data_IF_284848775773
#
_entry.id   IF_284848775773
#
_cell.length_a   1.000
_cell.length_b   1.000
_cell.length_c   1.000
_cell.angle_alpha   90.00
_cell.angle_beta   90.00
_cell.angle_gamma   90.00
#
_symmetry.space_group_name_H-M   'P 1'
#
loop_
_entity.id
_entity.type
_entity.pdbx_description
1 polymer ?
#
# COMPACT_ATOMS: atom_id res chain seq x y z
N UNK A 1 23.66 -26.06 -10.54
CA UNK A 1 22.72 -26.24 -9.22
C UNK A 1 22.08 -24.36 -8.66
N UNK A 2 23.06 -23.65 -8.66
CA UNK A 2 22.15 -22.41 -8.03
C UNK A 2 21.76 -20.93 -9.13
N UNK A 3 21.92 -21.69 -10.62
CA UNK A 3 21.12 -20.74 -11.24
C UNK A 3 19.44 -20.73 -11.01
N UNK A 4 19.00 -21.95 -10.83
CA UNK A 4 17.18 -22.35 -10.45
C UNK A 4 17.29 -21.50 -9.07
N UNK A 5 17.64 -21.18 -8.10
CA UNK A 5 17.01 -20.52 -6.91
C UNK A 5 17.14 -19.17 -7.34
N UNK A 6 18.11 -18.78 -8.26
CA UNK A 6 18.24 -16.97 -8.29
C UNK A 6 16.77 -16.94 -9.52
N UNK A 7 16.24 -17.46 -10.17
CA UNK A 7 15.23 -17.47 -11.02
C UNK A 7 14.08 -17.56 -10.59
N UNK A 8 13.95 -17.99 -9.71
CA UNK A 8 12.72 -18.39 -8.65
C UNK A 8 12.42 -16.83 -7.67
N UNK A 9 13.93 -16.53 -7.07
CA UNK A 9 14.05 -15.16 -6.32
C UNK A 9 13.26 -14.26 -7.16
N UNK A 10 14.13 -13.97 -8.79
CA UNK A 10 13.55 -12.80 -9.58
C UNK A 10 12.11 -13.02 -10.19
N UNK A 11 11.27 -14.15 -10.47
CA UNK A 11 9.96 -14.55 -10.72
C UNK A 11 8.91 -14.11 -9.02
N UNK A 12 9.66 -14.21 -7.80
CA UNK A 12 8.87 -14.05 -7.11
C UNK A 12 8.98 -12.56 -6.87
N UNK A 13 9.66 -11.88 -7.03
CA UNK A 13 10.23 -10.38 -6.86
C UNK A 13 9.07 -10.24 -7.88
N UNK A 14 8.92 -10.32 -9.35
CA UNK A 14 8.09 -10.07 -10.47
C UNK A 14 6.80 -9.80 -10.27
N UNK A 15 6.25 -10.93 -9.36
CA UNK A 15 5.43 -11.21 -8.72
C UNK A 15 4.59 -9.96 -7.95
N UNK A 16 5.66 -9.61 -6.28
CA UNK A 16 5.29 -8.99 -5.46
C UNK A 16 5.48 -7.40 -6.28
N UNK A 17 6.34 -7.27 -6.44
CA UNK A 17 6.97 -5.78 -7.07
C UNK A 17 5.72 -5.77 -7.94
N UNK A 18 5.03 -6.02 -9.00
CA UNK A 18 4.14 -6.14 -9.08
C UNK A 18 2.63 -5.86 -9.07
N UNK A 19 2.30 -6.83 -7.80
CA UNK A 19 0.60 -6.09 -7.60
C UNK A 19 1.64 -5.07 -6.25
N UNK A 20 2.42 -4.84 -5.69
CA UNK A 20 2.67 -3.48 -4.85
C UNK A 20 2.38 -2.22 -5.87
N UNK A 21 3.06 -2.39 -6.84
CA UNK A 21 2.81 -1.19 -8.09
C UNK A 21 1.42 -0.88 -8.92
N UNK A 22 0.71 -2.25 -8.81
CA UNK A 22 -0.66 -2.08 -8.93
C UNK A 22 -1.75 -1.01 -8.43
N UNK A 23 -1.42 -1.64 -6.94
CA UNK A 23 -2.26 -0.85 -5.47
C UNK A 23 -1.73 0.22 -5.65
N UNK A 24 -0.75 0.99 -5.57
CA UNK A 24 -0.47 2.51 -5.89
C UNK A 24 -1.36 2.80 -7.20
N UNK A 25 -1.15 2.53 -8.43
CA UNK A 25 -1.59 2.78 -9.49
C UNK A 25 -1.76 2.43 -10.13
N UNK A 26 -3.06 1.63 -10.73
CA UNK A 26 -3.60 0.72 -11.25
C UNK A 26 -3.57 0.27 -13.16
N UNK A 27 -3.23 1.34 -13.67
CA UNK A 27 -2.47 1.42 -15.07
C UNK A 27 -1.46 1.27 -15.42
N UNK A 28 -0.04 0.70 -14.14
CA UNK A 28 1.14 0.18 -14.04
C UNK A 28 1.27 -1.22 -14.43
N UNK A 29 1.82 -1.11 -16.04
CA UNK A 29 2.22 -2.62 -16.28
C UNK A 29 3.42 -2.40 -17.20
N UNK A 30 4.28 -3.24 -16.78
CA UNK A 30 5.75 -3.88 -17.30
C UNK A 30 5.38 -5.44 -17.29
N UNK A 31 4.09 -6.31 -17.96
CA UNK A 31 4.61 -7.60 -18.63
C UNK A 31 5.46 -7.66 -19.61
N UNK A 32 5.49 -6.37 -20.60
CA UNK A 32 6.28 -6.61 -21.71
C UNK A 32 7.58 -7.05 -21.91
N UNK A 33 8.06 -6.76 -20.63
CA UNK A 33 9.59 -6.16 -20.19
C UNK A 33 10.00 -7.95 -20.03
N UNK A 34 11.11 -8.47 -19.88
CA UNK A 34 11.65 -9.62 -19.36
C UNK A 34 11.79 -9.28 -18.15
N UNK A 35 12.06 -10.04 -17.23
CA UNK A 35 11.37 -10.42 -15.77
C UNK A 35 12.76 -9.38 -15.04
N UNK A 36 13.90 -9.64 -15.37
CA UNK A 36 14.97 -8.39 -14.59
C UNK A 36 14.58 -7.34 -14.66
N UNK A 37 14.10 -6.78 -15.84
CA UNK A 37 13.94 -5.59 -16.66
C UNK A 37 12.39 -4.60 -15.50
N UNK A 38 11.14 -5.83 -15.64
CA UNK A 38 10.16 -5.71 -15.35
C UNK A 38 10.31 -5.49 -13.59
N UNK A 39 10.87 -6.20 -13.15
CA UNK A 39 11.24 -6.06 -11.36
C UNK A 39 11.87 -4.71 -10.91
N UNK A 40 12.80 -4.56 -11.76
CA UNK A 40 13.84 -3.33 -11.86
C UNK A 40 12.86 -1.88 -12.15
N UNK A 41 12.28 -2.15 -13.09
CA UNK A 41 10.63 -0.91 -13.27
C UNK A 41 9.92 -0.74 -12.66
N UNK A 42 9.37 -1.57 -12.02
CA UNK A 42 8.19 -1.73 -10.89
C UNK A 42 8.82 -1.21 -9.34
N UNK A 43 10.51 -1.52 -9.05
CA UNK A 43 10.58 -1.25 -7.74
C UNK A 43 11.53 0.73 -7.94
N UNK A 44 12.04 0.60 -9.76
CA UNK A 44 12.11 2.24 -9.52
C UNK A 44 10.87 3.04 -9.26
N UNK A 45 9.36 2.09 -9.96
CA UNK A 45 8.17 2.74 -9.45
C UNK A 45 8.19 3.46 -8.31
N UNK A 46 8.22 1.94 -7.30
CA UNK A 46 8.07 2.39 -5.71
C UNK A 46 9.07 2.65 -5.15
N UNK A 47 9.80 3.68 -6.23
CA UNK A 47 11.12 4.57 -5.67
C UNK A 47 12.21 3.89 -4.54
N UNK A 48 12.12 2.34 -4.71
CA UNK A 48 13.28 1.59 -3.75
C UNK A 48 14.47 2.28 -3.89
N UNK A 49 15.05 2.68 -3.11
CA UNK A 49 16.23 3.69 -2.69
C UNK A 49 17.63 3.22 -3.18
N UNK A 50 18.09 1.96 -3.58
CA UNK A 50 19.31 1.21 -3.94
C UNK A 50 19.51 1.36 -5.13
N UNK A 51 20.52 1.96 -5.39
CA UNK A 51 21.18 2.02 -6.89
C UNK A 51 21.73 1.35 -7.45
N UNK A 52 22.66 0.30 -6.69
CA UNK A 52 22.98 -0.47 -7.03
C UNK A 52 22.40 -2.02 -7.89
N UNK A 53 21.50 -2.04 -7.37
CA UNK A 53 20.16 -2.99 -7.34
C UNK A 53 19.85 -2.89 -9.27
N UNK A 54 19.69 -1.50 -9.78
CA UNK A 54 19.55 -1.17 -10.66
C UNK A 54 21.05 -1.57 -11.61
N UNK A 55 21.79 -1.51 -11.71
CA UNK A 55 22.54 -2.45 -11.83
C UNK A 55 23.24 -3.88 -11.94
N UNK A 56 22.44 -4.30 -11.11
CA UNK A 56 22.34 -5.81 -10.99
C UNK A 56 22.43 -7.25 -12.72
N UNK A 57 23.01 -7.70 -13.12
CA UNK A 57 23.02 -9.34 -13.38
C UNK A 57 22.53 -10.09 -13.20
N UNK A 58 21.87 -11.08 -13.77
CA UNK A 58 20.68 -12.04 -13.18
C UNK A 58 21.70 -13.33 -13.13
N UNK A 59 22.97 -13.20 -12.90
CA UNK A 59 23.68 -14.27 -13.18
C UNK A 59 23.57 -14.98 -11.72
N UNK A 60 23.48 -14.90 -10.98
CA UNK A 60 22.97 -15.53 -9.42
C UNK A 60 24.02 -14.95 -8.39
N UNK A 61 24.88 -14.43 -8.94
CA UNK A 61 26.20 -13.56 -7.88
C UNK A 61 25.68 -13.01 -6.99
N UNK A 62 24.03 -12.06 -6.89
CA UNK A 62 23.94 -10.89 -6.12
C UNK A 62 22.45 -11.51 -5.90
N UNK A 63 22.28 -12.65 -5.13
CA UNK A 63 21.01 -12.99 -4.45
C UNK A 63 20.66 -12.08 -3.24
N UNK A 64 21.87 -11.91 -2.43
CA UNK A 64 21.77 -10.94 -1.10
C UNK A 64 20.70 -9.50 -1.76
N UNK A 65 20.80 -9.09 -2.77
CA UNK A 65 20.15 -7.32 -3.24
C UNK A 65 18.88 -7.58 -3.52
N UNK A 66 18.74 -9.27 -4.00
CA UNK A 66 17.19 -9.64 -4.41
C UNK A 66 16.59 -10.19 -3.17
N UNK A 67 17.32 -10.60 -2.23
CA UNK A 67 16.70 -10.55 -0.98
C UNK A 67 16.28 -9.71 -0.34
N UNK A 68 17.13 -8.79 -0.25
CA UNK A 68 17.18 -6.79 0.25
C UNK A 68 16.09 -6.68 0.47
N UNK A 69 16.07 -6.58 -1.53
CA UNK A 69 14.55 -5.88 -2.46
C UNK A 69 13.43 -6.74 -1.91
N UNK A 70 13.13 -7.87 -1.76
CA UNK A 70 12.16 -8.89 -1.41
C UNK A 70 12.11 -8.51 0.64
N UNK A 71 12.80 -8.03 1.17
CA UNK A 71 12.26 -8.05 2.49
C UNK A 71 12.00 -6.09 2.94
N UNK A 72 12.41 -5.30 1.78
CA UNK A 72 11.87 -3.92 1.91
C UNK A 72 10.50 -3.99 1.22
N UNK A 73 10.46 -4.89 0.01
CA UNK A 73 8.66 -4.91 -0.85
C UNK A 73 7.73 -5.44 0.52
N UNK A 74 8.11 -6.23 1.53
CA UNK A 74 7.58 -7.10 2.26
C UNK A 74 6.86 -6.32 3.37
N UNK A 75 7.96 -5.58 3.99
CA UNK A 75 8.01 -4.80 5.07
C UNK A 75 7.66 -3.40 4.96
N UNK A 76 7.50 -2.83 3.70
CA UNK A 76 7.73 -1.54 3.82
C UNK A 76 6.12 -1.12 2.72
N UNK A 77 5.92 -2.28 2.13
CA UNK A 77 4.96 -2.12 0.45
C UNK A 77 3.79 -2.86 1.39
N UNK A 78 4.12 -3.73 2.81
CA UNK A 78 2.97 -4.38 3.05
C UNK A 78 2.47 -5.89 1.78
N UNK A 79 3.21 -6.17 0.80
CA UNK A 79 2.54 -6.99 -0.50
C UNK A 79 1.66 -7.92 -0.32
N UNK A 80 2.41 -8.41 0.93
CA UNK A 80 1.46 -9.84 1.29
C UNK A 80 0.26 -9.85 1.30
N UNK A 81 -0.39 -8.72 2.37
CA UNK A 81 -1.84 -8.09 2.32
C UNK A 81 -2.13 -7.42 1.41
N UNK A 82 -1.73 -6.38 0.12
CA UNK A 82 -2.37 -5.92 -0.78
C UNK A 82 -2.66 -7.54 -2.05
N UNK A 83 -1.88 -8.44 -1.98
CA UNK A 83 -2.16 -9.64 -2.43
C UNK A 83 -3.26 -10.69 -2.35
N UNK A 84 -3.37 -10.22 -0.68
CA UNK A 84 -4.38 -11.07 -0.11
C UNK A 84 -5.97 -10.23 -0.48
N UNK A 85 -5.78 -9.04 -0.42
CA UNK A 85 -6.85 -8.43 -0.64
C UNK A 85 -7.51 -8.72 -1.91
N UNK A 86 -6.63 -8.28 -2.88
CA UNK A 86 -6.85 -8.32 -3.86
C UNK A 86 -7.79 -9.70 -4.80
N UNK A 87 -7.30 -10.63 -4.18
CA UNK A 87 -7.25 -12.16 -4.35
C UNK A 87 -9.07 -12.08 -3.78
N UNK A 88 -8.88 -11.80 -2.38
CA UNK A 88 -10.62 -12.01 -1.83
C UNK A 88 -11.32 -11.06 -2.42
N UNK A 89 -10.95 -9.92 -2.90
CA UNK A 89 -12.26 -9.04 -3.42
C UNK A 89 -12.44 -9.37 -4.65
N UNK A 90 -11.55 -10.15 -5.87
CA UNK A 90 -11.72 -11.01 -6.97
C UNK A 90 -12.62 -12.44 -7.21
N UNK A 91 -12.46 -12.45 -5.66
CA UNK A 91 -13.28 -14.12 -4.87
C UNK A 91 -14.89 -13.95 -4.39
N UNK A 92 -15.09 -15.19 -4.11
CA UNK A 92 -16.52 -15.12 -3.39
C UNK A 92 -16.91 -14.91 -1.96
N UNK A 93 -15.58 -13.79 -1.54
CA UNK A 93 -15.53 -12.85 -0.07
C UNK A 93 -15.67 -11.69 -0.51
N UNK A 94 -15.63 -11.36 -2.09
CA UNK A 94 -15.39 -9.73 -2.44
C UNK A 94 -16.28 -9.48 -1.73
N UNK A 95 -17.86 -9.15 -1.56
CA UNK A 95 -18.58 -8.07 -0.99
C UNK A 95 -18.51 -8.63 0.45
N UNK A 96 -17.64 -9.07 1.56
CA UNK A 96 -17.30 -9.17 2.23
C UNK A 96 -16.00 -8.01 2.75
N UNK A 97 -14.92 -8.28 1.38
CA UNK A 97 -14.04 -7.25 1.98
C UNK A 97 -14.40 -6.08 1.21
N UNK A 98 -15.22 -5.61 0.50
CA UNK A 98 -15.35 -4.09 0.02
C UNK A 98 -15.57 -3.37 1.30
N UNK A 99 -15.74 -3.77 2.07
CA UNK A 99 -17.13 -3.04 3.28
C UNK A 99 -15.62 -2.18 4.01
N UNK A 100 -14.60 -1.91 3.65
CA UNK A 100 -13.60 -1.34 5.00
C UNK A 100 -13.49 -0.02 4.57
N UNK A 101 -13.01 0.50 2.94
CA UNK A 101 -13.30 2.29 2.66
C UNK A 101 -14.18 2.12 1.57
N UNK A 102 -15.55 2.49 1.84
CA UNK A 102 -15.97 2.68 1.40
C UNK A 102 -17.47 3.49 2.32
N UNK A 103 -17.36 4.13 3.33
CA UNK A 103 -18.12 5.02 3.77
C UNK A 103 -17.55 6.60 3.38
N UNK A 104 -18.29 6.98 2.01
CA UNK A 104 -18.69 8.06 1.41
C UNK A 104 -19.00 7.30 0.15
N UNK A 105 -20.22 8.00 -0.29
CA UNK A 105 -20.92 7.91 -1.68
C UNK A 105 -22.15 6.68 -1.54
N UNK A 106 -22.75 6.53 -0.63
CA UNK A 106 -23.80 5.66 -1.43
C UNK A 106 -25.30 6.90 -1.08
N UNK A 107 -25.51 7.63 -2.30
CA UNK A 107 -26.90 8.83 -1.84
C UNK A 107 -28.11 8.03 -1.31
N UNK A 108 -27.94 8.54 0.00
CA UNK A 108 -29.78 8.52 -0.07
C UNK A 108 -29.91 9.23 1.36
N UNK A 109 -30.94 10.36 1.42
CA UNK A 109 -30.52 11.50 2.88
C UNK A 109 -31.31 10.51 3.62
N UNK A 110 -30.91 9.94 4.64
CA UNK A 110 -30.91 9.54 5.97
C UNK A 110 -31.14 10.68 7.03
N UNK A 111 -32.70 11.49 7.00
CA UNK A 111 -32.19 12.46 7.91
C UNK A 111 -31.86 12.17 9.15
N UNK A 112 -30.86 12.42 10.40
CA UNK A 112 -30.75 12.49 10.96
C UNK A 112 -31.61 13.28 11.94
N UNK A 113 -32.34 12.61 13.22
CA UNK A 113 -32.81 13.18 14.26
C UNK A 113 -32.09 14.42 14.81
N UNK A 114 -32.68 15.53 14.43
CA UNK A 114 -32.45 17.23 15.28
C UNK A 114 -31.59 17.08 16.40
N UNK A 115 -29.75 16.38 16.67
CA UNK A 115 -29.35 17.16 17.97
C UNK A 115 -29.56 18.57 17.71
N UNK A 116 -29.61 19.10 18.64
CA UNK A 116 -30.41 20.52 19.41
C UNK A 116 -28.98 21.70 19.05
N UNK A 117 -29.59 22.11 17.86
CA UNK A 117 -28.06 23.25 17.27
C UNK A 117 -27.61 24.28 18.92
N UNK A 118 -26.97 24.20 19.12
CA UNK A 118 -26.30 25.22 20.22
C UNK A 118 -25.80 26.01 19.11
N UNK A 119 -26.02 27.39 19.12
CA UNK A 119 -25.39 28.46 18.48
C UNK A 119 -23.70 28.46 19.02
N UNK A 120 -22.95 28.76 18.38
CA UNK A 120 -21.78 29.20 18.98
C UNK A 120 -21.34 30.01 18.17
N UNK A 121 -21.58 31.72 18.82
CA UNK A 121 -21.07 32.38 18.56
C UNK A 121 -20.98 33.65 19.69
N UNK A 122 -19.74 32.59 20.65
CA UNK A 122 -19.15 33.73 21.33
C UNK A 122 -17.75 32.66 21.72
N UNK A 123 -16.80 33.39 22.14
CA UNK A 123 -15.62 32.75 22.55
C UNK A 123 -15.80 32.07 24.26
N UNK A 124 -16.00 31.18 24.40
CA UNK A 124 -16.26 30.54 26.08
C UNK A 124 -14.78 30.65 26.84
N UNK A 125 -14.59 30.87 27.94
CA UNK A 125 -14.07 31.44 28.79
C UNK A 125 -13.25 29.42 28.59
N UNK A 126 -11.92 29.16 28.61
CA UNK A 126 -10.78 28.07 28.54
C UNK A 126 -11.59 27.42 29.72
N UNK A 127 -12.06 27.87 31.10
CA UNK A 127 -12.42 26.77 31.89
C UNK A 127 -14.06 26.17 31.76
N UNK A 128 -14.41 26.61 30.96
CA UNK A 128 -15.68 26.31 30.58
C UNK A 128 -15.76 25.34 28.76
N UNK A 129 -14.95 25.15 28.40
CA UNK A 129 -14.11 24.77 27.41
C UNK A 129 -13.89 23.69 27.89
N UNK A 130 -12.84 23.74 29.31
CA UNK A 130 -12.34 22.17 29.87
C UNK A 130 -13.01 21.47 30.24
N UNK A 131 -14.29 21.95 30.74
CA UNK A 131 -15.56 21.29 31.52
C UNK A 131 -16.44 20.42 30.30
N UNK A 132 -16.70 21.51 29.40
CA UNK A 132 -16.98 20.33 28.26
C UNK A 132 -16.44 19.16 27.74
N UNK A 133 -15.10 19.63 27.52
CA UNK A 133 -14.21 18.22 27.25
C UNK A 133 -14.19 17.10 28.10
N UNK A 134 -14.29 17.58 29.41
CA UNK A 134 -14.62 16.72 30.87
C UNK A 134 -16.07 15.84 30.56
N UNK A 135 -16.97 16.79 30.65
CA UNK A 135 -18.40 16.09 29.87
C UNK A 135 -18.28 15.36 28.53
N UNK A 136 -18.06 15.33 27.59
CA UNK A 136 -18.01 14.80 26.59
C UNK A 136 -17.14 13.79 26.52
N UNK A 137 -16.34 13.41 27.68
CA UNK A 137 -15.14 12.01 27.90
C UNK A 137 -15.81 11.35 28.99
N UNK A 138 -16.63 12.07 29.83
CA UNK A 138 -17.52 11.19 30.56
C UNK A 138 -18.23 10.55 30.09
N UNK A 139 -19.45 11.25 28.67
CA UNK A 139 -20.14 10.32 28.28
C UNK A 139 -19.02 9.33 27.40
N UNK A 140 -18.09 9.76 26.41
CA UNK A 140 -17.84 9.00 25.66
C UNK A 140 -17.70 7.48 26.52
N UNK A 141 -17.06 7.89 27.63
CA UNK A 141 -16.34 6.52 28.80
C UNK A 141 -17.38 5.76 28.73
N UNK A 142 -19.02 6.38 29.21
CA UNK A 142 -20.30 5.79 29.64
C UNK A 142 -20.57 4.73 28.58
N UNK A 143 -20.54 5.44 27.31
CA UNK A 143 -21.15 5.16 26.09
C UNK A 143 -20.10 3.46 25.76
N UNK A 144 -18.84 3.51 25.92
CA UNK A 144 -17.85 2.57 25.89
C UNK A 144 -18.03 1.88 26.99
N UNK A 145 -18.08 1.88 27.92
CA UNK A 145 -19.03 0.53 29.22
C UNK A 145 -20.11 0.03 28.48
N UNK A 146 -21.19 0.80 28.08
CA UNK A 146 -22.42 -0.23 27.70
C UNK A 146 -22.35 -0.98 26.44
N UNK A 147 -21.47 -0.45 25.76
CA UNK A 147 -20.88 -1.17 24.41
C UNK A 147 -20.21 -2.36 25.24
N UNK A 148 -19.29 -2.63 26.08
CA UNK A 148 -19.07 -3.56 26.57
C UNK A 148 -19.90 -4.31 27.28
N UNK A 149 -20.57 -3.94 27.96
CA UNK A 149 -21.70 -4.60 28.28
C UNK A 149 -22.60 -5.15 27.21
N UNK A 150 -23.24 -4.86 26.49
CA UNK A 150 -23.66 -5.27 25.69
C UNK A 150 -23.22 -6.44 24.49
N UNK A 151 -21.50 -6.48 24.43
CA UNK A 151 -20.71 -7.23 24.03
C UNK A 151 -21.12 -8.97 24.91
N UNK A 152 -21.42 -8.27 26.45
CA UNK A 152 -20.91 -9.62 27.44
C UNK A 152 -21.78 -10.21 27.01
N UNK A 153 -23.55 -9.28 27.00
CA UNK A 153 -24.49 -9.79 26.99
C UNK A 153 -24.74 -10.55 26.03
N UNK A 154 -24.75 -10.24 24.70
CA UNK A 154 -24.49 -10.77 23.71
C UNK A 154 -23.60 -12.11 23.76
N UNK A 155 -22.57 -12.07 23.82
CA UNK A 155 -21.74 -13.17 24.21
C UNK A 155 -22.67 -14.52 25.09
N UNK A 156 -23.04 -14.09 25.99
CA UNK A 156 -23.72 -14.48 26.90
C UNK A 156 -25.01 -15.10 26.35
N UNK A 157 -26.12 -14.18 25.83
CA UNK A 157 -27.16 -15.14 25.29
C UNK A 157 -27.03 -15.87 23.89
N UNK A 158 -25.90 -15.57 23.49
CA UNK A 158 -25.31 -16.81 22.35
C UNK A 158 -24.72 -18.28 22.58
N UNK A 159 -24.21 -18.21 24.06
CA UNK A 159 -23.82 -19.06 24.86
C UNK A 159 -24.97 -20.12 25.75
N UNK A 160 -26.29 -19.51 25.91
CA UNK A 160 -27.43 -19.59 26.05
C UNK A 160 -27.91 -20.45 24.83
N UNK A 161 -28.01 -19.84 23.85
CA UNK A 161 -28.82 -20.36 22.67
C UNK A 161 -27.79 -21.58 22.24
N UNK A 162 -26.56 -21.35 22.24
CA UNK A 162 -25.71 -22.88 22.41
C UNK A 162 -26.04 -23.44 22.68
N UNK A 163 -26.17 -23.85 24.03
CA UNK A 163 -26.33 -24.51 24.82
C UNK A 163 -27.66 -25.11 24.99
N UNK A 164 -28.77 -24.31 25.01
CA UNK A 164 -30.62 -24.90 24.24
C UNK A 164 -30.24 -25.27 23.26
N UNK A 165 -29.49 -25.24 21.92
CA UNK A 165 -29.46 -26.38 20.83
C UNK A 165 -28.32 -27.50 20.75
N UNK A 166 -27.34 -27.44 21.33
CA UNK A 166 -26.13 -28.08 21.05
C UNK A 166 -26.84 -29.76 21.35
N UNK A 167 -27.69 -30.01 21.54
CA UNK A 167 -28.30 -31.20 21.51
C UNK A 167 -30.04 -31.50 20.91
N UNK A 168 -30.08 -30.58 19.76
CA UNK A 168 -31.42 -31.08 19.16
C UNK A 168 -31.21 -31.43 17.84
N UNK A 169 -30.11 -31.27 16.92
CA UNK A 169 -30.33 -32.28 15.49
C UNK A 169 -28.69 -32.82 15.62
N UNK A 170 -27.69 -32.76 16.43
CA UNK A 170 -26.62 -33.45 16.06
C UNK A 170 -25.95 -32.82 15.20
N UNK A 171 -26.33 -31.79 14.18
CA UNK A 171 -25.44 -31.14 13.36
C UNK A 171 -25.19 -29.88 14.03
N UNK A 172 -23.58 -29.87 13.64
CA UNK A 172 -22.63 -28.28 13.83
C UNK A 172 -23.79 -27.25 13.48
N UNK A 173 -23.44 -26.48 14.49
CA UNK A 173 -24.24 -24.58 14.36
C UNK A 173 -24.07 -23.72 13.15
N UNK A 174 -24.32 -24.54 12.17
CA UNK A 174 -24.49 -23.46 10.48
C UNK A 174 -25.30 -22.64 10.97
N UNK A 175 -24.65 -21.36 10.55
CA UNK A 175 -24.77 -20.17 10.28
C UNK A 175 -26.87 -20.17 8.81
N UNK A 176 -27.35 -19.56 8.66
CA UNK A 176 -28.64 -19.37 8.28
C UNK A 176 -27.98 -19.64 6.58
N UNK A 177 -26.97 -19.31 6.31
CA UNK A 177 -26.11 -19.12 5.03
C UNK A 177 -25.68 -20.42 4.97
N UNK A 178 -24.94 -21.21 5.54
CA UNK A 178 -24.01 -22.16 5.95
C UNK A 178 -25.13 -23.55 5.57
N UNK A 179 -26.35 -23.38 6.83
CA UNK A 179 -27.78 -24.50 6.58
C UNK A 179 -28.10 -24.31 5.25
N UNK A 180 -28.29 -23.33 4.59
CA UNK A 180 -28.50 -23.07 3.07
C UNK A 180 -28.02 -23.67 1.90
N UNK A 181 -26.65 -23.13 2.09
CA UNK A 181 -25.57 -24.11 1.34
C UNK A 181 -25.44 -25.33 1.42
N UNK A 182 -25.46 -26.02 2.52
CA UNK A 182 -25.59 -27.57 3.04
C UNK A 182 -26.86 -27.80 2.38
N UNK A 183 -27.73 -27.34 2.46
CA UNK A 183 -28.71 -27.72 2.03
C UNK A 183 -29.46 -27.65 0.53
N UNK A 184 -28.87 -26.87 -0.30
CA UNK A 184 -28.31 -26.97 -1.77
C UNK A 184 -27.66 -28.01 -2.37
N UNK A 185 -26.30 -27.82 -1.69
CA UNK A 185 -25.57 -29.12 -1.76
C UNK A 185 -25.83 -30.53 -1.60
N UNK A 186 -26.51 -31.09 -0.82
CA UNK A 186 -27.26 -32.14 -0.20
C UNK A 186 -28.17 -32.94 -1.14
N UNK A 187 -29.24 -31.44 -1.78
CA UNK A 187 -30.19 -31.50 -2.35
C UNK A 187 -29.42 -31.95 -4.26
N UNK A 188 -28.20 -31.43 -4.47
CA UNK A 188 -27.91 -31.90 -5.78
C UNK A 188 -27.21 -32.71 -6.08
N UNK A 189 -26.79 -33.68 -4.53
CA UNK A 189 -26.13 -34.86 -4.58
C UNK A 189 -26.97 -35.99 -4.50
N UNK A 190 -28.21 -35.86 -4.56
CA UNK A 190 -29.84 -36.30 -4.46
C UNK A 190 -29.93 -36.11 -6.01
N UNK A 191 -29.79 -35.16 -6.55
CA UNK A 191 -30.76 -35.12 -7.95
C UNK A 191 -29.66 -35.06 -9.04
N UNK A 192 -28.70 -36.01 -9.25
CA UNK A 192 -27.77 -36.31 -10.37
C UNK A 192 -28.50 -37.39 -11.48
N UNK A 193 -29.55 -36.62 -11.84
CA UNK A 193 -30.06 -37.63 -13.18
C UNK A 193 -30.99 -36.18 -14.31
N UNK A 194 -30.57 -35.03 -13.80
CA UNK A 194 -30.96 -34.17 -14.86
C UNK A 194 -30.63 -32.37 -14.64
N UNK A 195 -29.62 -31.32 -14.98
CA UNK A 195 -29.56 -30.64 -14.53
C UNK A 195 -28.30 -29.87 -14.90
N UNK A 196 -27.34 -29.90 -15.23
CA UNK A 196 -25.88 -29.70 -15.41
C UNK A 196 -25.51 -28.39 -15.48
N UNK A 197 -25.64 -27.47 -15.24
CA UNK A 197 -25.30 -25.81 -14.78
C UNK A 197 -25.28 -25.79 -13.41
N UNK A 198 -26.29 -25.71 -12.53
CA UNK A 198 -26.29 -25.33 -11.00
C UNK A 198 -25.39 -26.02 -10.18
N UNK A 199 -25.22 -27.17 -10.60
CA UNK A 199 -23.99 -27.95 -10.17
C UNK A 199 -22.43 -27.84 -9.89
N UNK A 200 -22.26 -27.26 -11.00
CA UNK A 200 -21.07 -27.03 -11.55
C UNK A 200 -20.49 -25.94 -11.18
N UNK A 201 -21.60 -24.44 -10.82
CA UNK A 201 -21.18 -23.40 -10.41
C UNK A 201 -20.88 -23.38 -8.86
N UNK A 202 -22.02 -24.53 -8.19
CA UNK A 202 -21.78 -24.96 -6.87
C UNK A 202 -20.64 -25.36 -6.33
N UNK A 203 -20.21 -26.12 -6.85
CA UNK A 203 -18.50 -27.04 -7.39
C UNK A 203 -17.53 -25.92 -7.01
N UNK A 204 -17.22 -24.37 -8.38
CA UNK A 204 -16.54 -23.52 -8.57
C UNK A 204 -16.54 -22.79 -7.55
N UNK A 205 -17.83 -22.86 -6.56
CA UNK A 205 -17.87 -21.68 -5.48
C UNK A 205 -17.21 -22.13 -4.27
N UNK A 206 -17.28 -23.75 -4.16
CA UNK A 206 -16.88 -24.39 -3.19
C UNK A 206 -15.33 -24.36 -3.25
N UNK A 207 -14.64 -24.39 -4.14
CA UNK A 207 -13.47 -24.76 -4.55
C UNK A 207 -12.93 -23.39 -4.09
N UNK A 208 -13.48 -22.21 -4.41
CA UNK A 208 -12.91 -20.56 -4.02
C UNK A 208 -13.26 -20.70 -3.03
N UNK A 209 -13.99 -21.11 -1.89
CA UNK A 209 -14.22 -20.96 -0.53
C UNK A 209 -13.28 -21.94 0.02
N UNK A 210 -12.46 -23.20 -0.28
CA UNK A 210 -11.63 -23.62 -0.20
C UNK A 210 -9.91 -22.60 -0.40
N UNK A 211 -10.22 -22.19 -1.25
CA UNK A 211 -8.77 -21.83 -1.58
C UNK A 211 -8.90 -20.20 -1.06
N UNK A 212 -9.93 -19.47 -0.83
CA UNK A 212 -9.95 -18.16 0.32
C UNK A 212 -9.45 -18.39 1.47
N UNK A 213 -9.80 -19.76 2.33
CA UNK A 213 -9.85 -20.75 3.67
C UNK A 213 -8.17 -20.83 4.01
N UNK A 214 -7.65 -21.68 2.34
CA UNK A 214 -6.36 -22.04 2.52
C UNK A 214 -5.42 -20.72 2.55
N UNK A 215 -5.93 -19.27 1.60
CA UNK A 215 -4.90 -18.32 1.49
C UNK A 215 -5.04 -17.53 3.54
N UNK A 216 -6.06 -17.43 3.99
CA UNK A 216 -6.41 -16.70 4.99
C UNK A 216 -5.32 -17.83 6.03
N UNK A 217 -5.43 -18.71 6.37
CA UNK A 217 -4.43 -20.02 7.17
C UNK A 217 -3.10 -19.02 6.90
N UNK A 218 -2.80 -19.26 5.72
CA UNK A 218 -1.44 -19.12 5.03
C UNK A 218 -1.22 -17.55 6.05
N UNK A 219 -1.61 -16.77 5.51
CA UNK A 219 -1.79 -15.19 6.33
C UNK A 219 -1.70 -15.69 7.61
N UNK A 220 -2.49 -16.14 8.49
CA UNK A 220 -2.34 -16.40 9.96
C UNK A 220 -0.66 -16.75 10.29
N UNK A 221 -0.75 -17.95 9.68
CA UNK A 221 0.91 -18.71 9.56
C UNK A 221 1.93 -17.90 9.61
N UNK A 222 1.60 -17.06 8.64
CA UNK A 222 2.89 -15.83 8.13
C UNK A 222 2.78 -14.77 9.45
N UNK A 223 1.93 -14.29 9.55
CA UNK A 223 1.96 -13.14 10.73
C UNK A 223 2.24 -13.97 12.03
N UNK A 224 2.35 -14.91 12.43
CA UNK A 224 2.85 -15.54 13.71
C UNK A 224 4.41 -15.82 13.20
N UNK A 225 4.81 -16.36 12.31
CA UNK A 225 6.45 -16.34 11.77
C UNK A 225 6.83 -15.13 11.33
N UNK A 226 5.91 -13.66 11.18
CA UNK A 226 6.80 -12.85 10.64
C UNK A 226 8.05 -11.86 10.79
N UNK A 227 8.18 -12.28 12.82
CA UNK A 227 9.36 -11.79 13.14
C UNK A 227 10.54 -12.56 12.78
N UNK A 228 10.33 -13.77 13.15
CA UNK A 228 11.70 -15.17 12.51
C UNK A 228 12.04 -14.41 11.12
N UNK A 229 11.29 -14.05 10.21
CA UNK A 229 11.92 -13.61 8.61
C UNK A 229 12.39 -12.21 9.17
N UNK A 230 12.36 -11.49 9.73
CA UNK A 230 12.90 -10.17 9.98
C UNK A 230 14.29 -10.13 10.90
N UNK A 231 14.02 -11.38 11.95
CA UNK A 231 15.45 -11.37 12.48
C UNK A 231 16.63 -12.12 11.51
N UNK A 232 15.88 -12.85 10.85
CA UNK A 232 16.88 -13.53 9.50
C UNK A 232 17.43 -12.64 8.81
N UNK A 233 16.80 -11.51 8.31
CA UNK A 233 17.08 -10.72 7.25
C UNK A 233 17.82 -9.68 7.78
N UNK A 234 17.83 -9.41 9.20
CA UNK A 234 18.80 -8.18 9.54
C UNK A 234 20.12 -9.05 9.75
N UNK A 235 20.39 -10.09 10.46
CA UNK A 235 21.76 -11.02 9.61
C UNK A 235 21.97 -10.72 8.21
N UNK A 236 21.44 -11.24 7.19
CA UNK A 236 21.57 -11.24 6.19
C UNK A 236 21.78 -9.77 5.39
N UNK A 237 21.42 -8.33 6.15
CA UNK A 237 22.08 -7.34 6.25
C UNK A 237 23.05 -6.80 6.71
N UNK A 238 23.43 -7.53 7.80
CA UNK A 238 24.40 -7.59 8.21
C UNK A 238 25.98 -7.81 7.46
N UNK A 239 25.81 -9.18 6.91
CA UNK A 239 26.62 -10.22 6.10
C UNK A 239 26.73 -9.14 5.14
N UNK A 240 25.58 -8.57 4.19
CA UNK A 240 25.57 -8.02 3.18
C UNK A 240 26.76 -6.84 3.60
N UNK A 241 26.30 -5.78 4.61
CA UNK A 241 27.09 -4.55 4.77
C UNK A 241 29.21 -5.17 4.84
N UNK A 242 29.10 -6.44 5.52
CA UNK A 242 30.36 -6.63 5.99
C UNK A 242 31.45 -7.32 4.53
N UNK A 243 30.50 -7.14 3.54
CA UNK A 243 30.77 -7.57 2.78
C UNK A 243 31.51 -7.00 1.60
N UNK A 244 30.58 -5.41 1.73
CA UNK A 244 30.93 -5.07 0.56
C UNK A 244 31.88 -3.82 1.31
N UNK A 245 31.93 -3.22 2.78
CA UNK A 245 33.12 -2.80 2.93
C UNK A 245 34.41 -3.91 3.23
N UNK A 246 33.95 -4.82 2.83
CA UNK A 246 35.62 -5.73 2.47
C UNK A 246 35.94 -5.84 1.03
N UNK A 247 35.26 -5.28 -0.01
CA UNK A 247 34.83 -5.38 -1.39
C UNK A 247 34.15 -4.39 -1.67
N UNK A 248 34.24 -3.33 -2.21
CA UNK A 248 33.56 -2.21 -2.95
C UNK A 248 32.82 -2.70 -4.12
N UNK A 249 31.75 -2.92 -4.19
CA UNK A 249 30.80 -3.19 -5.56
C UNK A 249 31.07 -2.18 -6.91
N UNK A 250 31.74 -2.60 -7.70
CA UNK A 250 32.05 -1.98 -8.56
C UNK A 250 30.84 -2.12 -9.74
N UNK A 251 30.01 -1.12 -9.57
CA UNK A 251 28.68 -0.88 -10.22
C UNK A 251 28.93 -1.21 -11.85
N UNK A 252 27.75 -1.96 -12.35
CA UNK A 252 27.90 -2.01 -13.80
C UNK A 252 27.41 -1.17 -14.77
N UNK A 253 28.35 0.28 -14.80
CA UNK A 253 28.21 0.95 -15.54
C UNK A 253 26.89 0.73 -16.52
N UNK A 254 27.81 -0.09 -17.68
CA UNK A 254 26.79 -0.79 -19.01
C UNK A 254 25.14 -0.91 -18.71
N UNK A 255 25.11 -1.73 -17.21
CA UNK A 255 23.64 -2.56 -17.04
C UNK A 255 23.06 -0.86 -16.63
N UNK A 256 23.58 0.26 -15.68
CA UNK A 256 22.86 1.15 -15.09
C UNK A 256 22.45 1.66 -16.66
N UNK A 257 22.77 1.68 -17.35
CA UNK A 257 23.23 2.20 -18.58
C UNK A 257 22.20 2.14 -19.65
N UNK A 258 22.10 0.97 -20.06
CA UNK A 258 20.91 0.36 -20.55
C UNK A 258 19.38 0.27 -19.73
N UNK A 259 19.61 0.12 -17.86
CA UNK A 259 18.26 0.22 -17.50
C UNK A 259 18.02 2.08 -17.80
N UNK A 260 18.99 2.64 -17.46
CA UNK A 260 19.02 3.90 -17.69
C UNK A 260 17.87 4.65 -18.92
N UNK A 261 18.73 3.70 -19.70
CA UNK A 261 17.83 3.94 -21.49
C UNK A 261 16.53 3.60 -21.72
N UNK A 262 16.42 2.32 -20.77
CA UNK A 262 14.59 1.64 -20.75
C UNK A 262 13.66 2.61 -20.68
N UNK A 263 13.93 2.89 -18.68
CA UNK A 263 13.14 3.92 -18.26
C UNK A 263 13.10 5.28 -18.81
N UNK A 264 14.50 5.79 -19.80
CA UNK A 264 13.65 7.03 -20.28
C UNK A 264 12.85 6.62 -22.00
N UNK A 265 13.10 5.71 -22.45
CA UNK A 265 12.00 5.04 -23.05
C UNK A 265 10.21 4.74 -23.01
N UNK A 266 10.05 4.15 -21.55
CA UNK A 266 8.90 4.15 -20.81
C UNK A 266 8.40 5.44 -20.74
N UNK A 267 9.16 6.16 -20.06
CA UNK A 267 8.79 7.25 -19.48
C UNK A 267 8.01 8.53 -20.80
N UNK A 268 9.15 8.34 -21.96
CA UNK A 268 8.58 9.12 -23.51
C UNK A 268 7.70 8.34 -23.91
N UNK A 269 7.37 6.90 -23.83
CA UNK A 269 6.42 6.46 -24.54
C UNK A 269 4.98 7.32 -23.70
N UNK A 270 5.09 6.69 -21.69
CA UNK A 270 4.27 7.49 -21.43
C UNK A 270 3.53 8.46 -21.82
N UNK A 271 4.97 9.32 -22.17
CA UNK A 271 4.35 10.74 -22.29
C UNK A 271 3.95 10.91 -23.63
N UNK A 272 3.93 10.62 -24.73
CA UNK A 272 3.29 10.67 -26.19
C UNK A 272 2.25 10.09 -26.35
N UNK A 273 1.62 8.97 -24.94
CA UNK A 273 0.08 8.77 -25.17
C UNK A 273 -0.72 10.43 -24.74
N UNK A 274 -0.05 10.83 -24.26
CA UNK A 274 -0.52 12.18 -23.46
C UNK A 274 -0.42 13.56 -24.71
N UNK A 275 0.53 13.94 -25.68
CA UNK A 275 -0.01 13.94 -26.87
C UNK A 275 -0.55 13.89 -27.95
N UNK A 276 -0.95 12.39 -27.99
CA UNK A 276 -1.86 11.82 -29.62
C UNK A 276 -2.73 12.44 -28.98
N UNK A 277 -3.59 12.72 -27.86
CA UNK A 277 -5.49 13.10 -28.03
C UNK A 277 -5.45 14.70 -28.66
N UNK A 278 -4.85 14.72 -29.80
CA UNK A 278 -5.07 15.88 -30.31
C UNK A 278 -4.81 15.80 -31.88
N UNK A 279 -5.29 15.17 -32.75
CA UNK A 279 -5.64 14.97 -33.91
C UNK A 279 -6.59 14.45 -34.91
N UNK A 280 -7.98 14.51 -34.86
CA UNK A 280 -8.13 13.68 -35.84
C UNK A 280 -9.74 14.43 -36.12
N UNK A 281 -10.09 15.89 -36.75
CA UNK A 281 -10.77 16.58 -37.34
C UNK A 281 -11.71 15.72 -37.92
N UNK A 282 -13.06 15.77 -38.01
CA UNK A 282 -13.98 14.95 -38.81
C UNK A 282 -15.31 14.56 -37.84
N UNK A 283 -16.55 14.95 -37.38
CA UNK A 283 -17.73 14.74 -37.13
C UNK A 283 -18.23 13.61 -37.27
N UNK A 284 -19.39 13.68 -35.40
CA UNK A 284 -20.03 12.55 -35.38
C UNK A 284 -19.85 12.32 -33.55
N UNK A 285 -20.69 13.17 -33.25
CA UNK A 285 -21.56 13.27 -31.85
C UNK A 285 -21.75 12.36 -30.98
N UNK A 286 -21.41 11.42 -30.27
CA UNK A 286 -22.14 11.21 -29.15
C UNK A 286 -21.24 11.62 -27.82
N UNK A 287 -22.02 12.27 -26.61
CA UNK A 287 -21.63 12.86 -25.53
C UNK A 287 -21.24 11.87 -24.28
N UNK A 288 -19.73 12.16 -24.20
CA UNK A 288 -19.72 11.52 -22.81
C UNK A 288 -18.97 13.19 -22.42
N UNK A 289 -19.93 14.03 -21.58
CA UNK A 289 -19.23 15.50 -21.01
C UNK A 289 -19.06 14.98 -19.80
N UNK A 290 -17.70 14.51 -19.54
CA UNK A 290 -16.97 15.10 -18.52
C UNK A 290 -16.05 16.11 -18.15
N UNK A 291 -16.98 17.36 -18.16
CA UNK A 291 -16.96 18.27 -17.20
C UNK A 291 -17.44 18.49 -15.85
N UNK A 292 -16.25 17.47 -15.16
CA UNK A 292 -16.20 18.42 -13.50
C UNK A 292 -15.15 18.43 -13.39
N UNK A 293 -14.52 20.10 -13.62
CA UNK A 293 -13.58 20.19 -12.76
C UNK A 293 -14.36 20.66 -11.26
N UNK A 294 -14.35 20.07 -10.55
CA UNK A 294 -14.92 20.30 -8.88
C UNK A 294 -14.21 19.42 -8.20
N UNK A 295 -13.25 19.70 -7.88
CA UNK A 295 -12.34 19.21 -6.36
C UNK A 295 -11.42 20.62 -6.35
N UNK A 296 -11.69 21.82 -6.35
CA UNK A 296 -11.10 22.96 -5.92
C UNK A 296 -11.97 23.78 -5.87
N UNK A 297 -13.38 23.60 -4.84
CA UNK A 297 -13.71 25.10 -3.87
C UNK A 297 -14.11 24.92 -2.42
N UNK A 298 -13.29 24.62 -1.85
CA UNK A 298 -12.71 25.27 -0.25
C UNK A 298 -11.88 25.40 0.10
N UNK A 299 -11.10 26.89 -0.17
CA UNK A 299 -11.46 28.20 0.43
C UNK A 299 -11.33 29.13 -0.72
N UNK A 300 -12.13 30.36 -1.06
CA UNK A 300 -11.71 31.51 -1.38
C UNK A 300 -10.79 32.34 -0.07
N UNK A 301 -9.53 31.32 -0.53
CA UNK A 301 -8.01 32.24 0.31
C UNK A 301 -8.10 33.53 -0.93
N UNK A 302 -7.52 34.27 0.09
CA UNK A 302 -7.30 36.00 -0.51
C UNK A 302 -6.70 35.68 -1.17
N UNK A 303 -5.84 35.68 -2.66
CA UNK A 303 -4.98 36.12 -3.81
C UNK A 303 -3.72 36.55 -2.80
N UNK A 304 -4.11 37.33 -1.89
CA UNK A 304 -3.06 37.90 -1.07
C UNK A 304 -2.41 37.11 -0.24
N UNK A 305 -2.74 36.15 0.42
CA UNK A 305 -2.47 35.16 1.10
C UNK A 305 -1.38 34.55 0.54
N UNK A 306 -2.20 33.95 -0.77
CA UNK A 306 -1.25 32.58 -1.52
C UNK A 306 -0.35 33.50 -1.79
N UNK A 307 -0.49 34.75 -2.45
CA UNK A 307 0.94 35.95 -2.48
C UNK A 307 1.70 36.06 -1.40
N UNK A 308 1.02 36.19 -0.22
CA UNK A 308 2.41 36.26 1.04
C UNK A 308 2.91 34.51 1.65
N UNK A 309 2.53 33.59 0.60
CA UNK A 309 2.82 32.37 1.40
C UNK A 309 3.83 31.81 0.47
N UNK A 310 4.19 32.80 -0.81
CA UNK A 310 4.63 32.15 -2.09
C UNK A 310 6.08 33.42 -1.49
N UNK A 311 5.67 34.85 -0.88
CA UNK A 311 6.82 35.75 -0.53
C UNK A 311 7.96 35.19 0.81
N UNK A 312 7.00 34.59 1.51
CA UNK A 312 7.62 34.12 3.08
C UNK A 312 8.53 32.71 2.37
N UNK A 313 8.14 32.12 1.75
CA UNK A 313 8.64 31.08 0.75
C UNK A 313 9.93 30.94 0.06
N UNK A 314 10.32 32.67 -0.62
CA UNK A 314 11.10 33.00 -1.14
C UNK A 314 12.12 33.34 -0.50
N UNK A 315 11.89 34.33 0.32
CA UNK A 315 12.58 34.85 1.14
C UNK A 315 13.44 34.08 2.38
N UNK A 316 12.79 32.78 2.66
CA UNK A 316 13.65 32.03 3.20
C UNK A 316 14.62 31.18 2.53
N UNK A 317 14.14 31.11 0.85
CA UNK A 317 15.27 30.07 0.22
C UNK A 317 16.26 31.53 -0.01
N UNK A 318 15.74 33.01 -0.27
CA UNK A 318 16.96 33.77 -0.16
C UNK A 318 17.78 33.77 0.87
N UNK A 319 17.52 33.37 1.91
CA UNK A 319 18.10 33.20 3.79
C UNK A 319 19.20 32.34 3.19
N UNK A 320 18.34 30.84 3.19
CA UNK A 320 19.28 29.82 2.93
C UNK A 320 20.44 29.73 2.16
N UNK A 321 20.41 30.80 0.81
CA UNK A 321 21.62 30.55 -0.39
C UNK A 321 22.16 31.40 0.43
N UNK A 322 21.87 32.90 0.96
CA UNK A 322 22.77 33.66 1.80
C UNK A 322 23.72 32.76 2.84
N UNK A 323 22.86 32.44 3.64
CA UNK A 323 23.57 31.04 4.59
C UNK A 323 24.55 30.24 4.16
N UNK A 324 24.65 29.22 2.95
CA UNK A 324 25.15 28.25 2.28
C UNK A 324 26.20 29.29 1.98
N UNK A 325 25.83 30.59 0.67
CA UNK A 325 27.49 31.39 0.37
C UNK A 325 28.12 31.80 1.30
N UNK A 326 27.74 32.41 2.73
CA UNK A 326 28.42 32.20 4.03
C UNK A 326 29.50 31.24 4.29
N UNK A 327 28.50 30.28 4.70
CA UNK A 327 28.95 28.57 4.83
C UNK A 327 30.49 28.59 4.29
N UNK A 328 30.24 28.42 2.46
CA UNK A 328 30.93 27.88 2.03
C UNK A 328 32.59 29.48 2.18
N UNK A 329 32.04 30.62 2.21
CA UNK A 329 33.08 31.35 2.20
C UNK A 329 34.21 30.84 3.45
N UNK A 330 33.55 30.87 4.34
CA UNK A 330 33.98 30.22 5.88
C UNK A 330 34.93 29.05 5.85
N UNK A 331 34.12 28.08 4.93
CA UNK A 331 35.15 26.68 4.63
C UNK A 331 36.11 27.00 3.69
N UNK A 332 36.07 27.82 3.08
CA UNK A 332 37.13 28.33 2.12
C UNK A 332 38.31 28.68 2.97
N UNK A 333 38.35 29.72 3.72
CA UNK A 333 38.98 30.71 4.94
C UNK A 333 39.89 29.49 6.02
N UNK A 334 38.81 28.64 6.18
CA UNK A 334 39.31 27.38 7.04
C UNK A 334 40.32 26.55 6.50
N UNK A 335 40.03 25.99 4.77
CA UNK A 335 40.77 25.09 4.56
C UNK A 335 42.20 26.36 4.17
N UNK A 336 42.06 27.63 3.56
CA UNK A 336 43.52 28.15 3.33
C UNK A 336 44.14 28.62 4.90
N UNK A 337 43.47 28.65 5.41
CA UNK A 337 44.21 28.61 7.28
C UNK A 337 45.04 27.13 7.23
N UNK A 338 44.14 25.82 7.13
CA UNK A 338 44.62 24.39 6.92
C UNK A 338 45.87 24.26 5.90
N UNK A 339 45.73 25.11 5.18
CA UNK A 339 46.78 25.01 3.87
C UNK A 339 47.83 25.72 4.33
N UNK A 340 47.91 26.59 4.83
CA UNK A 340 48.99 27.75 5.71
C UNK A 340 49.75 26.73 6.76
N UNK A 341 49.14 25.86 7.53
CA UNK A 341 49.67 25.07 8.62
C UNK A 341 50.10 23.54 8.04
N UNK A 342 50.01 23.62 6.97
CA UNK A 342 51.00 22.40 5.95
C UNK A 342 52.50 23.03 5.74
N UNK A 343 54.11 23.07 6.43
CA UNK A 343 55.03 22.78 6.29
C UNK A 343 55.46 22.43 4.48
N UNK A 344 55.49 24.06 4.11
CA UNK A 344 56.20 23.71 2.87
C UNK A 344 57.33 22.93 2.67
N UNK A 345 56.82 21.68 2.49
CA UNK A 345 58.04 20.72 1.53
C UNK A 345 58.21 20.37 0.05
N UNK A 346 58.70 21.83 0.01
CA UNK A 346 59.78 21.43 -1.65
C UNK A 346 59.96 23.00 -2.38
N UNK A 347 61.20 23.47 -2.07
CA UNK A 347 61.69 24.29 -2.64
C UNK A 347 62.07 23.68 -3.71
N UNK A 348 61.59 24.26 -5.09
CA UNK A 348 62.29 24.51 -6.92
C UNK A 348 62.37 26.04 -7.09
#
# INVERSE_FOLDING_TARGET
MFSVQAEKLWSILRILSYYAAREKRGDIDFRNYDTPSAVKLHLAFLQYPVIEFYSLSQDGKHNRDALIALAWLVGTQDVLTAILQAKLVDGVLGAECLHVDSSEVSIKPFNPPSLIAVPNDQPLSTSAQLSSILHLNATVNLNLREINELIRERAKLISKVHAASINVSGLPHLSVSELVLMKRLSRTHILDDGGGVSSENDRRWLREFREAGILLDVRAKWLQKRHVFFDWMTTVIQEHRRSTELNPRIINTRELAAFSSLLRHVIRDKFRDFKSEKTVDGGGSMNWSFNCPSRAHRSQCNNAEAQSWLNDLNERQDREEENFQRNRQRLAVELEEMLKLIPSVIHV
#
